data_IF_673821206038
#
_entry.id   IF_673821206038
#
_cell.length_a   1.000
_cell.length_b   1.000
_cell.length_c   1.000
_cell.angle_alpha   90.00
_cell.angle_beta   90.00
_cell.angle_gamma   90.00
#
_symmetry.space_group_name_H-M   'P 1'
#
loop_
_entity.id
_entity.type
_entity.pdbx_description
1 polymer ?
#
# COMPACT_ATOMS: atom_id res chain seq x y z
N UNK A 1 -5.49 13.09 39.16
CA UNK A 1 -4.99 12.26 38.71
C UNK A 1 -6.09 12.06 37.25
N UNK A 2 -6.09 12.04 36.16
CA UNK A 2 -6.63 11.39 35.10
C UNK A 2 -6.63 10.28 34.90
N UNK A 3 -7.26 9.33 34.83
CA UNK A 3 -7.61 7.97 34.89
C UNK A 3 -6.97 7.49 33.74
N UNK A 4 -6.17 7.02 32.95
CA UNK A 4 -6.22 6.58 31.74
C UNK A 4 -6.86 5.76 31.37
N UNK A 5 -8.04 6.10 30.62
CA UNK A 5 -8.66 5.20 30.21
C UNK A 5 -8.33 3.39 29.82
N UNK A 6 -8.26 2.76 30.70
CA UNK A 6 -8.34 1.48 29.89
C UNK A 6 -8.69 0.65 28.84
N UNK A 7 -8.24 0.41 27.86
CA UNK A 7 -8.70 -0.29 26.56
C UNK A 7 -9.32 -1.68 27.10
N UNK A 8 -10.37 -2.05 26.63
CA UNK A 8 -10.79 -3.39 27.09
C UNK A 8 -9.92 -3.83 26.13
N UNK A 9 -10.65 -3.55 24.35
CA UNK A 9 -10.49 -4.58 23.25
C UNK A 9 -9.41 -3.30 22.60
N UNK A 10 -8.24 -4.31 21.67
CA UNK A 10 -7.69 -3.17 20.95
C UNK A 10 -8.37 -3.84 19.61
N UNK A 11 -8.58 -2.64 18.77
CA UNK A 11 -9.52 -2.95 17.64
C UNK A 11 -8.10 -2.87 16.43
N UNK A 12 -7.38 -3.71 15.40
CA UNK A 12 -7.17 -3.41 14.27
C UNK A 12 -7.79 -3.51 13.47
N UNK A 13 -7.16 -2.99 12.23
CA UNK A 13 -7.59 -3.45 10.55
C UNK A 13 -6.33 -3.06 9.44
N UNK A 14 -6.41 -3.73 8.41
CA UNK A 14 -5.14 -3.56 6.80
C UNK A 14 -6.28 -2.09 6.32
N UNK A 15 -6.31 -1.87 5.74
CA UNK A 15 -6.51 0.10 4.37
C UNK A 15 -5.38 -0.34 3.55
N UNK A 16 -4.94 -1.70 3.42
CA UNK A 16 -3.71 -2.22 2.16
C UNK A 16 -4.78 -2.95 1.59
N UNK A 17 -3.96 -3.70 0.62
CA UNK A 17 -4.75 -4.73 0.14
C UNK A 17 -5.46 -6.55 0.30
N UNK A 18 -6.82 -6.59 0.07
CA UNK A 18 -7.44 -7.58 1.14
C UNK A 18 -6.81 -8.96 1.21
N UNK A 19 -5.61 -9.30 0.73
CA UNK A 19 -4.77 -10.46 1.00
C UNK A 19 -4.18 -10.03 2.28
N UNK A 20 -4.33 -8.95 3.04
CA UNK A 20 -3.79 -8.66 4.34
C UNK A 20 -4.30 -8.77 5.68
N UNK A 21 -5.17 -9.24 5.27
CA UNK A 21 -6.40 -9.49 6.37
C UNK A 21 -5.71 -11.28 6.90
N UNK A 22 -5.45 -11.81 6.12
CA UNK A 22 -5.07 -13.13 6.70
C UNK A 22 -3.73 -13.16 7.74
N UNK A 23 -3.01 -11.90 7.32
CA UNK A 23 -1.52 -11.76 8.43
C UNK A 23 -1.95 -11.01 9.32
N UNK A 24 -3.37 -10.05 9.48
CA UNK A 24 -3.60 -9.31 10.30
C UNK A 24 -4.54 -10.17 11.35
N UNK A 25 -5.03 -11.25 10.57
CA UNK A 25 -5.91 -12.54 11.46
C UNK A 25 -4.62 -12.96 12.58
N UNK A 26 -3.72 -13.35 11.75
CA UNK A 26 -2.41 -13.90 12.72
C UNK A 26 -1.66 -12.75 13.72
N UNK A 27 -1.79 -11.50 13.49
CA UNK A 27 -0.80 -10.61 14.11
C UNK A 27 -1.89 -10.28 15.26
N UNK A 28 -3.41 -9.94 14.84
CA UNK A 28 -4.28 -9.95 15.83
C UNK A 28 -4.21 -11.35 17.37
N UNK A 29 -4.03 -12.24 17.06
CA UNK A 29 -3.81 -13.45 17.43
C UNK A 29 -2.14 -13.28 18.77
N UNK A 30 -1.21 -12.76 18.00
CA UNK A 30 -0.23 -12.78 18.64
C UNK A 30 -0.10 -11.51 19.72
N UNK A 31 -0.53 -10.41 19.02
CA UNK A 31 -0.52 -9.34 20.29
C UNK A 31 -1.51 -9.44 21.01
N UNK A 32 -2.63 -10.34 21.06
CA UNK A 32 -3.41 -10.79 22.14
C UNK A 32 -2.52 -11.21 23.18
N UNK A 33 -2.30 -12.23 22.95
CA UNK A 33 -0.98 -13.22 23.56
C UNK A 33 0.03 -12.43 24.32
N UNK A 34 0.20 -12.09 23.76
CA UNK A 34 1.81 -10.87 24.33
C UNK A 34 1.39 -9.73 25.19
N UNK A 35 0.49 -9.08 24.84
CA UNK A 35 -0.03 -7.86 25.52
C UNK A 35 -0.98 -8.45 26.27
N UNK A 36 -1.89 -9.41 26.66
CA UNK A 36 -2.70 -9.88 27.93
C UNK A 36 -4.26 -9.21 27.63
N UNK A 37 -4.46 -8.58 26.18
CA UNK A 37 -5.73 -7.75 25.85
C UNK A 37 -6.20 -8.90 25.17
N UNK A 38 -7.61 -8.62 25.44
CA UNK A 38 -8.50 -8.66 24.00
C UNK A 38 -7.79 -7.73 22.23
N UNK A 39 -8.04 -8.62 21.52
CA UNK A 39 -7.31 -8.10 20.22
C UNK A 39 -8.68 -8.14 18.88
N UNK A 40 -9.25 -7.38 18.53
CA UNK A 40 -10.28 -7.92 17.57
C UNK A 40 -9.97 -7.18 16.06
N UNK A 41 -9.75 -8.18 15.32
CA UNK A 41 -9.80 -8.12 14.04
C UNK A 41 -10.94 -7.00 12.80
N UNK A 42 -10.73 -6.00 12.34
CA UNK A 42 -11.87 -4.98 11.72
C UNK A 42 -11.74 -5.45 10.62
N UNK A 43 -12.55 -6.86 9.66
CA UNK A 43 -12.61 -7.58 8.86
C UNK A 43 -14.31 -7.37 8.09
N UNK A 44 -14.15 -8.11 6.76
CA UNK A 44 -15.74 -7.88 6.57
C UNK A 44 -16.48 -6.69 5.68
N UNK A 45 -15.44 -5.50 6.20
CA UNK A 45 -16.17 -4.13 5.49
C UNK A 45 -15.13 -3.97 4.48
N UNK A 46 -15.08 -2.83 3.69
CA UNK A 46 -14.38 -2.31 2.72
C UNK A 46 -13.60 -1.40 3.78
N UNK A 47 -12.23 -1.61 2.88
CA UNK A 47 -11.21 -0.54 3.22
C UNK A 47 -11.28 0.94 2.83
N UNK A 48 -12.69 1.61 2.50
CA UNK A 48 -12.98 2.55 2.70
C UNK A 48 -13.68 2.94 4.23
N UNK A 49 -14.49 2.01 4.66
CA UNK A 49 -15.21 1.90 5.99
C UNK A 49 -14.25 1.77 6.99
N UNK A 50 -13.06 0.98 6.79
CA UNK A 50 -12.01 0.78 7.80
C UNK A 50 -11.13 2.26 8.02
N UNK A 51 -10.84 3.20 6.81
CA UNK A 51 -10.51 4.32 7.05
C UNK A 51 -11.23 4.79 7.82
N UNK A 52 -12.83 4.99 7.97
CA UNK A 52 -14.07 5.55 8.47
C UNK A 52 -13.36 5.44 9.92
N UNK A 53 -13.51 4.27 9.73
CA UNK A 53 -13.94 3.47 11.34
C UNK A 53 -12.44 4.13 12.07
N UNK A 54 -11.07 3.87 11.39
CA UNK A 54 -10.06 4.60 11.90
C UNK A 54 -9.94 6.57 12.67
N UNK A 55 -10.51 7.15 11.18
CA UNK A 55 -10.28 8.27 11.64
C UNK A 55 -12.07 8.91 12.78
N UNK A 56 -12.74 7.85 12.78
CA UNK A 56 -13.61 7.64 14.12
C UNK A 56 -13.04 7.60 15.58
N UNK A 57 -11.38 6.90 15.42
CA UNK A 57 -10.90 6.36 16.59
C UNK A 57 -11.95 4.79 16.85
N UNK A 58 -12.43 4.31 15.57
CA UNK A 58 -13.36 3.01 16.37
C UNK A 58 -11.97 2.16 16.01
N UNK A 59 -11.26 2.39 15.29
CA UNK A 59 -9.68 1.07 14.88
C UNK A 59 -8.63 1.75 15.45
N UNK A 60 -7.85 1.35 16.18
CA UNK A 60 -6.57 1.42 17.29
C UNK A 60 -5.23 1.63 16.56
N UNK A 61 -5.22 0.18 15.60
CA UNK A 61 -4.07 0.02 15.06
C UNK A 61 -4.10 -0.43 13.79
N UNK A 62 -3.62 0.13 12.73
CA UNK A 62 -4.00 0.52 11.58
C UNK A 62 -2.38 0.08 10.28
N UNK A 63 -2.45 -0.81 9.43
CA UNK A 63 -1.72 -0.75 8.41
C UNK A 63 -2.18 0.00 7.27
N UNK A 64 -1.96 1.15 7.15
CA UNK A 64 -2.35 2.03 5.83
C UNK A 64 -1.20 2.50 5.08
N UNK A 65 -1.18 2.97 3.88
CA UNK A 65 -0.03 3.20 2.72
C UNK A 65 0.08 4.78 3.33
N UNK A 66 1.37 4.82 3.12
CA UNK A 66 2.20 6.15 3.10
C UNK A 66 1.33 7.25 2.69
N UNK A 67 0.40 7.48 1.46
CA UNK A 67 -0.08 8.26 1.08
C UNK A 67 -1.34 9.28 2.30
N UNK A 68 -2.03 8.26 2.41
CA UNK A 68 -3.10 8.37 3.10
C UNK A 68 -2.74 8.75 4.87
N UNK A 69 -1.55 8.26 5.24
CA UNK A 69 -0.83 8.71 6.31
C UNK A 69 -0.59 10.19 6.57
N UNK A 70 0.08 10.64 5.40
CA UNK A 70 0.44 11.94 5.57
C UNK A 70 -0.10 12.68 4.94
N UNK A 71 -1.30 12.33 4.50
CA UNK A 71 -2.95 13.10 4.30
C UNK A 71 -3.81 13.25 5.79
N UNK A 72 -3.93 12.34 6.34
CA UNK A 72 -4.15 12.43 7.82
C UNK A 72 -3.82 13.13 8.33
N UNK A 73 -2.39 12.77 8.40
CA UNK A 73 -1.10 13.70 9.62
C UNK A 73 -1.70 15.22 9.58
N UNK A 74 -1.28 15.63 8.31
CA UNK A 74 -1.75 17.08 7.31
C UNK A 74 -3.20 17.38 7.52
N UNK A 75 -4.17 16.87 8.05
CA UNK A 75 -5.01 17.73 9.03
C UNK A 75 -5.46 17.06 10.31
N UNK A 76 -4.14 17.16 11.02
CA UNK A 76 -4.44 17.04 12.53
C UNK A 76 -5.38 15.59 13.12
N UNK A 77 -5.28 14.74 12.49
CA UNK A 77 -5.34 13.37 12.78
C UNK A 77 -4.43 12.81 13.50
N UNK A 78 -5.18 12.16 15.47
CA UNK A 78 -4.38 11.76 16.19
C UNK A 78 -3.58 10.47 15.75
N UNK A 79 -2.82 10.30 15.23
CA UNK A 79 -2.20 9.15 14.23
C UNK A 79 -0.92 9.04 14.49
N UNK A 80 -0.12 8.41 14.84
CA UNK A 80 1.30 8.37 15.12
C UNK A 80 1.75 6.70 14.24
N UNK A 81 2.95 6.85 13.38
CA UNK A 81 3.43 5.46 13.38
C UNK A 81 3.89 5.24 14.33
N UNK A 82 3.92 3.61 13.88
CA UNK A 82 4.58 2.80 15.10
C UNK A 82 5.29 1.92 14.95
N UNK A 83 5.30 1.14 13.64
CA UNK A 83 6.33 0.47 12.79
C UNK A 83 6.39 -0.12 11.58
N UNK A 84 7.41 -0.02 10.69
CA UNK A 84 6.83 -0.60 8.88
C UNK A 84 7.94 -1.69 8.79
N UNK A 85 7.32 -2.39 7.62
CA UNK A 85 7.91 -3.46 7.40
C UNK A 85 9.54 -3.43 7.11
N UNK A 86 10.33 -4.31 7.07
CA UNK A 86 11.77 -4.61 6.56
C UNK A 86 11.05 -5.54 5.89
N UNK A 87 11.39 -5.49 4.74
CA UNK A 87 11.13 -6.66 3.51
C UNK A 87 12.40 -7.72 3.59
N UNK A 88 11.90 -9.25 3.30
CA UNK A 88 13.27 -10.32 2.72
C UNK A 88 13.27 -9.68 1.67
N UNK A 89 15.30 -10.14 0.98
CA UNK A 89 15.74 -9.80 -0.04
C UNK A 89 16.83 -8.42 0.08
N UNK A 90 17.96 -8.57 -0.91
CA UNK A 90 18.69 -7.39 -0.68
C UNK A 90 18.42 -6.34 -1.40
N UNK A 91 17.53 -6.48 -2.27
CA UNK A 91 16.96 -4.93 -2.64
C UNK A 91 16.53 -3.86 -1.69
N UNK A 92 16.04 -4.20 -0.98
CA UNK A 92 15.22 -3.83 0.35
C UNK A 92 16.43 -3.11 1.26
N UNK A 93 17.79 -3.32 0.85
CA UNK A 93 19.01 -3.02 1.61
C UNK A 93 18.79 -3.34 3.18
N UNK A 94 18.18 -3.84 3.96
CA UNK A 94 17.56 -3.46 5.24
C UNK A 94 16.81 -2.77 5.52
N UNK A 95 15.85 -1.90 5.07
CA UNK A 95 15.55 -0.37 5.13
C UNK A 95 13.80 -1.02 4.83
N UNK A 96 13.47 0.13 5.84
CA UNK A 96 11.80 0.20 6.35
C UNK A 96 11.24 0.83 4.43
N UNK A 97 11.70 0.29 3.26
CA UNK A 97 11.50 1.13 2.53
C UNK A 97 10.88 0.21 1.23
N UNK A 98 10.11 0.52 0.07
CA UNK A 98 9.93 -0.24 -1.31
C UNK A 98 10.16 0.24 -2.26
N UNK A 99 9.66 -0.43 -3.47
CA UNK A 99 9.76 0.28 -4.59
C UNK A 99 8.55 0.13 -5.73
N UNK A 100 8.48 0.89 -6.16
CA UNK A 100 7.53 1.26 -7.65
C UNK A 100 7.68 0.62 -8.88
N UNK A 101 7.82 -0.72 -8.84
CA UNK A 101 8.41 -1.61 -10.42
C UNK A 101 7.33 -1.07 -11.38
N UNK A 102 7.76 -0.36 -12.43
CA UNK A 102 7.43 -0.04 -14.14
C UNK A 102 7.15 -1.76 -14.75
N UNK A 103 6.07 -2.06 -14.93
CA UNK A 103 6.02 -3.52 -15.13
C UNK A 103 5.08 -3.62 -16.34
N UNK A 104 5.66 -4.30 -17.70
CA UNK A 104 4.89 -4.12 -19.13
C UNK A 104 5.08 -5.61 -19.32
N UNK A 105 4.13 -6.41 -20.17
CA UNK A 105 4.44 -7.84 -20.84
C UNK A 105 5.43 -8.04 -21.20
N UNK A 106 5.68 -8.94 -20.76
CA UNK A 106 7.41 -9.66 -21.20
C UNK A 106 7.46 -9.73 -22.79
N UNK A 107 6.30 -10.16 -23.52
CA UNK A 107 6.03 -9.87 -25.43
C UNK A 107 6.25 -9.00 -26.04
N UNK A 108 6.06 -7.13 -24.63
CA UNK A 108 5.89 -6.14 -25.46
C UNK A 108 7.15 -5.32 -25.74
N UNK A 109 6.80 -4.79 -26.81
CA UNK A 109 8.47 -3.95 -27.21
C UNK A 109 9.11 -3.04 -26.06
N UNK A 110 8.47 -2.88 -24.94
CA UNK A 110 8.58 -1.23 -24.50
C UNK A 110 9.84 -2.32 -23.17
N UNK A 111 10.96 -1.35 -23.74
CA UNK A 111 12.34 -1.26 -22.99
C UNK A 111 12.96 -0.43 -21.93
N UNK A 112 12.11 0.69 -21.78
CA UNK A 112 12.15 1.58 -21.07
C UNK A 112 11.15 2.80 -20.98
N UNK A 113 11.17 3.54 -19.70
CA UNK A 113 10.26 4.29 -19.52
C UNK A 113 9.70 5.37 -20.39
N UNK A 114 10.51 5.65 -21.10
CA UNK A 114 10.34 6.54 -22.53
C UNK A 114 9.79 5.79 -23.51
N UNK A 115 9.34 4.70 -23.70
CA UNK A 115 8.93 3.73 -24.67
C UNK A 115 7.26 4.12 -24.49
N UNK A 116 6.81 4.92 -23.20
CA UNK A 116 5.67 4.41 -22.45
C UNK A 116 4.88 5.70 -22.95
N UNK A 117 5.89 6.67 -23.65
CA UNK A 117 4.78 8.12 -24.37
C UNK A 117 3.40 7.46 -24.96
N UNK A 118 2.52 7.81 -24.51
CA UNK A 118 1.21 7.93 -25.23
C UNK A 118 0.71 6.63 -25.19
N UNK A 119 1.00 5.49 -24.39
CA UNK A 119 0.04 4.57 -23.84
C UNK A 119 -0.49 4.68 -23.42
N UNK A 120 -1.27 3.36 -22.86
CA UNK A 120 -2.43 3.17 -21.98
C UNK A 120 -1.44 2.86 -20.61
N UNK A 121 -2.02 3.55 -19.85
CA UNK A 121 -1.12 3.17 -18.39
C UNK A 121 -2.53 3.16 -17.36
N UNK A 122 -2.24 1.75 -16.48
CA UNK A 122 -3.28 1.33 -15.25
C UNK A 122 -2.32 1.97 -14.14
N UNK A 123 -3.33 2.23 -13.42
CA UNK A 123 -2.87 2.74 -11.77
C UNK A 123 -4.05 2.05 -10.94
N UNK A 124 -3.53 1.42 -9.39
CA UNK A 124 -4.82 1.16 -8.61
C UNK A 124 -5.50 2.23 -7.92
N UNK A 125 -5.45 3.01 -7.27
CA UNK A 125 -6.30 4.10 -7.04
C UNK A 125 -5.91 5.52 -7.08
N UNK A 126 -6.75 6.60 -6.70
CA UNK A 126 -5.92 7.90 -6.82
C UNK A 126 -5.31 8.29 -5.63
N UNK A 127 -5.46 8.26 -4.62
CA UNK A 127 -4.58 7.84 -3.27
C UNK A 127 -3.34 6.82 -3.22
N UNK A 128 -3.26 5.69 -4.00
CA UNK A 128 -2.08 5.11 -3.49
C UNK A 128 -1.03 5.93 -4.17
N UNK A 129 0.13 5.60 -3.13
CA UNK A 129 1.60 6.44 -3.14
C UNK A 129 2.06 5.39 -4.29
N UNK A 130 2.12 3.98 -4.10
CA UNK A 130 2.83 3.33 -5.27
C UNK A 130 2.74 3.56 -6.42
N UNK A 131 1.01 3.16 -6.80
CA UNK A 131 0.25 2.81 -8.40
C UNK A 131 0.25 4.41 -8.88
N UNK A 132 0.45 5.61 -8.08
CA UNK A 132 -0.03 7.09 -8.54
C UNK A 132 0.70 7.96 -8.17
N UNK A 133 0.55 8.22 -7.11
CA UNK A 133 1.84 9.45 -6.75
C UNK A 133 2.84 9.27 -6.98
N UNK A 134 4.10 8.56 -7.06
CA UNK A 134 5.20 8.61 -7.09
C UNK A 134 5.47 8.65 -9.04
N UNK A 135 4.26 7.92 -9.49
CA UNK A 135 4.73 8.16 -11.27
C UNK A 135 4.14 9.83 -11.83
N UNK A 136 3.19 10.16 -11.02
CA UNK A 136 3.16 11.38 -11.09
C UNK A 136 4.18 12.70 -10.81
N UNK A 137 4.83 12.40 -9.38
CA UNK A 137 6.54 12.79 -9.11
C UNK A 137 6.91 12.50 -9.90
N UNK A 138 7.60 11.18 -10.63
CA UNK A 138 8.56 10.58 -11.41
C UNK A 138 8.42 11.49 -12.86
N UNK A 139 7.03 11.92 -13.48
CA UNK A 139 6.82 13.09 -14.32
C UNK A 139 7.08 13.99 -14.55
N UNK A 140 7.14 14.49 -12.94
CA UNK A 140 6.95 16.06 -12.67
C UNK A 140 8.55 16.28 -12.48
N UNK A 141 9.02 15.49 -11.75
CA UNK A 141 10.40 15.42 -11.79
C UNK A 141 11.48 15.65 -13.22
N UNK A 142 10.68 15.32 -14.35
CA UNK A 142 11.16 15.42 -15.80
C UNK A 142 10.50 16.29 -16.22
N UNK A 143 9.52 17.23 -15.98
CA UNK A 143 9.00 18.06 -16.86
C UNK A 143 7.57 17.79 -18.10
N UNK A 144 7.12 16.63 -17.67
CA UNK A 144 6.09 16.01 -17.78
C UNK A 144 4.86 16.29 -17.50
N UNK A 145 3.99 16.51 -17.73
CA UNK A 145 2.36 16.86 -17.51
C UNK A 145 1.98 14.99 -17.47
N UNK A 146 0.62 15.07 -17.18
CA UNK A 146 -0.15 14.19 -17.38
C UNK A 146 -0.14 13.25 -17.75
N UNK A 147 -0.68 14.11 -19.46
CA UNK A 147 -0.28 13.77 -20.74
C UNK A 147 0.65 12.49 -21.60
N UNK A 148 1.55 12.86 -20.51
CA UNK A 148 2.88 12.11 -21.39
C UNK A 148 2.25 10.51 -21.24
N UNK A 149 1.33 9.78 -20.87
CA UNK A 149 0.25 8.79 -20.95
C UNK A 149 -1.24 9.19 -21.74
N UNK A 150 -1.22 8.37 -23.03
CA UNK A 150 -2.18 8.66 -23.43
C UNK A 150 -3.76 8.32 -23.10
N UNK A 151 -3.85 7.94 -21.92
CA UNK A 151 -5.06 7.15 -21.34
C UNK A 151 -4.28 6.13 -19.61
N UNK A 152 -5.11 7.25 -19.05
CA UNK A 152 -4.65 6.37 -17.30
C UNK A 152 -6.10 5.80 -16.98
N UNK A 153 -6.34 4.33 -16.50
CA UNK A 153 -7.68 3.43 -16.00
C UNK A 153 -7.28 3.20 -15.00
N UNK A 154 -8.37 3.43 -13.97
CA UNK A 154 -8.19 2.72 -12.71
C UNK A 154 -8.36 1.77 -12.86
N UNK A 155 -7.60 0.54 -12.02
CA UNK A 155 -7.30 -0.73 -12.06
C UNK A 155 -8.15 -1.42 -10.58
N UNK A 156 -8.33 -0.29 -9.61
CA UNK A 156 -8.63 -0.80 -8.31
C UNK A 156 -7.39 -1.64 -7.35
N UNK A 157 -6.45 -2.28 -8.12
CA UNK A 157 -5.84 -3.17 -7.46
C UNK A 157 -4.68 -3.43 -8.18
N UNK A 158 -3.07 -3.56 -7.32
CA UNK A 158 -2.05 -3.75 -7.87
C UNK A 158 -2.34 -5.30 -8.97
N UNK A 159 -3.14 -6.29 -8.36
CA UNK A 159 -3.43 -7.22 -9.10
C UNK A 159 -4.31 -7.40 -10.22
N UNK A 160 -4.93 -6.39 -10.05
CA UNK A 160 -5.99 -6.04 -11.30
C UNK A 160 -5.15 -6.03 -12.62
N UNK A 161 -3.82 -4.23 -12.02
CA UNK A 161 -3.06 -3.84 -12.94
C UNK A 161 -2.27 -4.97 -13.91
N UNK A 162 -1.74 -6.16 -13.06
CA UNK A 162 -0.61 -7.55 -13.40
C UNK A 162 -1.41 -8.03 -14.44
N UNK A 163 -3.27 -8.14 -14.34
CA UNK A 163 -3.78 -8.83 -14.94
C UNK A 163 -4.28 -8.03 -16.08
N UNK A 164 -4.32 -7.02 -16.18
CA UNK A 164 -4.56 -5.88 -17.49
C UNK A 164 -3.45 -6.00 -18.36
N UNK A 165 -2.14 -5.94 -17.52
CA UNK A 165 -0.75 -5.63 -18.09
C UNK A 165 -0.77 -7.10 -19.27
N UNK A 166 -1.10 -8.52 -18.46
CA UNK A 166 -1.19 -9.85 -18.90
C UNK A 166 -2.23 -10.22 -19.82
N UNK A 167 -3.25 -9.22 -19.90
CA UNK A 167 -4.51 -9.26 -21.06
C UNK A 167 -3.90 -8.90 -22.49
N UNK A 168 -3.14 -7.60 -22.02
CA UNK A 168 -2.75 -6.44 -23.18
C UNK A 168 -3.99 -5.16 -23.01
N UNK A 169 -4.70 -5.35 -22.09
CA UNK A 169 -5.38 -4.03 -21.92
C UNK A 169 -5.02 -3.29 -21.68
N UNK A 170 -3.72 -2.82 -20.73
CA UNK A 170 -2.92 -2.12 -20.80
C UNK A 170 -1.58 -2.27 -21.06
N UNK A 171 -0.68 -0.81 -21.32
CA UNK A 171 0.53 -0.80 -22.30
C UNK A 171 1.52 -1.78 -20.50
N UNK A 172 1.20 -0.66 -19.42
CA UNK A 172 2.19 -0.90 -18.09
C UNK A 172 1.55 -0.15 -16.91
N UNK A 173 1.76 -0.46 -15.76
CA UNK A 173 1.77 0.11 -14.74
C UNK A 173 2.89 0.11 -13.71
N UNK A 174 2.58 0.95 -12.23
CA UNK A 174 3.40 1.10 -11.78
C UNK A 174 3.05 -0.14 -10.23
N UNK A 175 3.65 -1.30 -10.22
CA UNK A 175 3.46 -2.21 -9.25
C UNK A 175 4.24 -2.11 -7.99
N UNK A 176 3.42 -1.82 -6.77
CA UNK A 176 4.33 -2.15 -5.31
C UNK A 176 4.97 -3.41 -5.62
N UNK A 177 6.52 -2.98 -5.29
CA UNK A 177 7.25 -4.07 -5.29
C UNK A 177 7.08 -5.56 -4.87
N UNK A 178 6.31 -5.04 -3.09
CA UNK A 178 6.06 -6.12 -2.00
C UNK A 178 5.25 -6.98 -2.49
N UNK A 179 4.05 -6.14 -3.58
CA UNK A 179 2.48 -6.64 -4.24
C UNK A 179 3.71 -8.03 -5.26
N UNK A 180 3.86 -7.18 -6.09
CA UNK A 180 4.60 -7.98 -7.42
C UNK A 180 5.59 -9.21 -6.48
N UNK A 181 6.25 -9.29 -5.67
CA UNK A 181 7.03 -10.38 -5.35
C UNK A 181 6.25 -11.20 -4.32
N UNK A 182 5.19 -10.94 -4.33
CA UNK A 182 4.05 -12.04 -3.46
C UNK A 182 3.65 -12.68 -4.47
N UNK A 183 2.96 -11.84 -5.64
CA UNK A 183 2.34 -12.28 -6.66
C UNK A 183 3.21 -13.88 -7.41
N UNK A 184 4.53 -13.17 -7.91
CA UNK A 184 5.13 -14.33 -8.42
C UNK A 184 5.46 -15.10 -7.45
N UNK A 185 5.86 -15.26 -6.35
CA UNK A 185 6.30 -16.12 -5.26
C UNK A 185 4.97 -17.20 -5.43
N UNK A 186 3.66 -16.79 -5.30
CA UNK A 186 2.19 -17.38 -5.72
C UNK A 186 1.76 -17.94 -6.92
N UNK A 187 2.33 -17.33 -8.06
CA UNK A 187 1.95 -17.84 -9.26
C UNK A 187 3.49 -17.65 -10.61
N UNK A 188 4.29 -18.48 -10.00
CA UNK A 188 6.06 -18.65 -10.74
C UNK A 188 5.51 -17.82 -12.36
N UNK A 189 4.45 -18.74 -12.47
CA UNK A 189 4.20 -17.83 -14.11
C UNK A 189 4.39 -17.28 -14.61
N UNK A 190 3.67 -16.08 -13.80
CA UNK A 190 3.29 -14.50 -13.66
C UNK A 190 5.02 -13.93 -14.13
N UNK A 191 6.18 -14.23 -13.58
CA UNK A 191 7.39 -14.04 -13.96
C UNK A 191 8.31 -14.16 -15.30
N UNK A 192 7.32 -14.86 -16.38
CA UNK A 192 7.97 -14.62 -17.17
C UNK A 192 6.99 -14.56 -18.57
N UNK A 193 5.85 -13.78 -17.93
CA UNK A 193 4.21 -13.26 -18.49
C UNK A 193 4.83 -11.58 -18.58
N UNK A 194 5.69 -10.65 -17.57
CA UNK A 194 5.61 -9.43 -17.42
C UNK A 194 7.21 -9.45 -17.20
N UNK A 195 7.71 -8.03 -17.24
CA UNK A 195 8.88 -7.58 -17.09
C UNK A 195 8.98 -6.17 -16.66
N UNK A 196 10.22 -5.81 -15.66
CA UNK A 196 10.28 -4.47 -15.11
C UNK A 196 11.28 -3.81 -16.30
N UNK A 197 10.42 -2.31 -16.25
CA UNK A 197 11.70 -1.84 -17.49
C UNK A 197 11.98 -0.75 -16.74
N UNK A 198 11.58 -0.39 -15.61
CA UNK A 198 12.09 1.42 -14.22
C UNK A 198 11.62 0.36 -13.04
N UNK A 199 12.22 0.59 -12.05
CA UNK A 199 12.22 1.10 -10.39
C UNK A 199 12.12 2.53 -10.16
N UNK A 200 11.26 2.96 -10.11
CA UNK A 200 10.73 4.43 -9.06
C UNK A 200 10.88 3.95 -7.42
N UNK A 201 11.71 5.14 -6.60
CA UNK A 201 11.72 5.16 -5.82
C UNK A 201 13.16 4.87 -5.44
N UNK A 202 13.80 4.73 -4.00
CA UNK A 202 13.05 4.17 -3.17
C UNK A 202 11.57 4.91 -2.14
N UNK A 203 10.63 4.41 -1.56
CA UNK A 203 10.05 4.88 -0.85
C UNK A 203 9.56 4.53 0.45
N UNK A 204 9.52 5.12 1.67
CA UNK A 204 9.04 4.28 3.12
C UNK A 204 8.13 2.75 3.01
N UNK A 205 8.42 2.45 3.71
CA UNK A 205 7.20 1.10 3.72
C UNK A 205 6.07 1.91 4.54
N UNK A 206 4.72 1.13 3.97
CA UNK A 206 3.34 1.52 4.64
C UNK A 206 3.35 1.40 6.09
N UNK A 207 3.26 1.95 6.82
CA UNK A 207 3.09 2.15 8.51
C UNK A 207 2.14 1.32 8.89
N UNK A 208 2.32 0.84 9.91
CA UNK A 208 0.96 0.37 11.37
C UNK A 208 1.28 2.24 11.59
N UNK A 209 0.39 2.18 11.43
CA UNK A 209 -0.36 3.58 12.49
C UNK A 209 -1.02 3.17 13.58
N UNK A 210 -1.32 3.97 14.67
CA UNK A 210 -1.31 3.23 16.18
C UNK A 210 -2.32 5.17 16.51
N UNK A 211 -3.28 5.05 16.95
CA UNK A 211 -4.11 6.24 17.67
C UNK A 211 -4.03 6.94 18.90
N UNK A 212 -3.64 8.19 18.67
CA UNK A 212 -3.12 8.39 20.07
C UNK A 212 -4.13 8.64 21.38
N UNK A 213 -5.45 8.39 20.63
CA UNK A 213 -6.53 8.15 22.02
C UNK A 213 -6.47 6.93 22.74
N UNK A 214 -5.74 5.70 22.48
CA UNK A 214 -5.49 4.81 23.06
C UNK A 214 -4.21 5.21 24.22
N UNK A 215 -4.15 4.61 25.72
CA UNK A 215 -3.19 5.40 26.45
C UNK A 215 -1.27 5.18 25.94
N UNK A 216 -0.38 5.84 26.42
CA UNK A 216 0.62 6.38 25.93
C UNK A 216 1.33 4.97 26.25
N UNK A 217 1.21 4.15 27.35
CA UNK A 217 1.98 3.20 27.95
C UNK A 217 1.28 2.17 26.59
N UNK A 218 0.17 1.70 26.28
CA UNK A 218 -0.07 0.80 24.97
C UNK A 218 0.41 1.21 24.30
N UNK A 219 0.81 2.32 23.19
CA UNK A 219 1.43 2.07 22.67
C UNK A 219 2.66 2.35 22.09
N UNK A 220 3.73 2.42 23.60
CA UNK A 220 4.57 1.54 23.71
C UNK A 220 4.57 -0.02 23.76
N UNK A 221 4.32 -0.68 24.12
CA UNK A 221 4.30 -1.85 24.56
C UNK A 221 3.96 -2.51 22.94
N UNK A 222 2.96 -1.73 22.45
CA UNK A 222 2.46 -1.96 20.69
C UNK A 222 4.02 -1.97 20.00
N UNK A 223 4.30 -1.17 20.06
CA UNK A 223 6.15 -0.69 19.07
C UNK A 223 7.18 -1.82 19.58
N UNK A 224 6.87 -1.92 21.22
CA UNK A 224 8.23 -3.22 21.16
C UNK A 224 7.69 -4.80 21.38
N UNK A 225 6.54 -4.89 21.08
CA UNK A 225 5.95 -6.03 20.91
C UNK A 225 6.05 -6.49 19.38
N UNK A 226 5.41 -5.57 18.42
CA UNK A 226 5.37 -5.64 16.93
C UNK A 226 7.38 -5.68 16.77
N UNK A 227 8.12 -5.02 16.91
CA UNK A 227 9.39 -4.91 17.04
C UNK A 227 10.19 -5.87 17.32
N UNK A 228 10.06 -7.02 18.52
CA UNK A 228 10.58 -7.89 18.88
C UNK A 228 9.90 -9.23 18.07
N UNK A 229 8.93 -9.07 17.36
CA UNK A 229 8.47 -10.18 16.62
C UNK A 229 9.35 -11.57 16.11
N UNK A 230 10.25 -10.88 15.43
CA UNK A 230 11.49 -11.28 14.76
C UNK A 230 12.16 -12.25 15.97
N UNK A 231 12.36 -12.03 16.67
CA UNK A 231 12.93 -12.48 18.13
C UNK A 231 12.72 -13.93 18.83
N UNK A 232 10.93 -14.16 18.27
CA UNK A 232 10.58 -15.73 18.79
C UNK A 232 9.79 -16.43 17.65
N UNK A 233 9.77 -17.36 17.86
CA UNK A 233 9.46 -18.59 16.75
C UNK A 233 7.75 -18.35 16.44
N UNK A 234 6.93 -17.86 16.51
CA UNK A 234 5.20 -17.18 16.61
C UNK A 234 5.47 -16.36 15.85
N UNK A 235 6.32 -15.07 16.11
CA UNK A 235 6.63 -13.73 15.51
C UNK A 235 7.24 -14.10 13.87
N UNK A 236 8.25 -14.60 13.72
CA UNK A 236 8.68 -15.53 12.86
C UNK A 236 8.31 -16.06 11.59
N UNK A 237 7.48 -16.89 12.08
CA UNK A 237 6.84 -17.54 11.55
C UNK A 237 5.50 -16.64 10.67
N UNK A 238 4.79 -15.69 11.47
CA UNK A 238 3.92 -14.70 10.55
C UNK A 238 4.83 -13.98 9.86
N UNK A 239 6.13 -13.44 10.27
CA UNK A 239 6.42 -12.65 9.58
C UNK A 239 7.36 -13.06 7.96
N UNK A 240 8.06 -14.56 7.93
CA UNK A 240 8.21 -15.33 6.78
C UNK A 240 7.23 -15.57 5.84
N UNK A 241 5.84 -15.97 6.43
CA UNK A 241 4.77 -16.08 5.81
C UNK A 241 4.52 -14.91 4.60
N UNK A 242 4.91 -14.10 5.05
CA UNK A 242 4.39 -12.46 4.31
C UNK A 242 6.05 -11.73 3.41
N UNK A 243 7.23 -12.51 4.09
CA UNK A 243 8.37 -11.88 3.26
C UNK A 243 8.80 -11.22 3.97
N UNK A 244 8.64 -10.54 5.25
CA UNK A 244 9.00 -9.87 6.01
C UNK A 244 10.26 -10.48 6.93
N UNK A 245 11.35 -9.54 6.75
CA UNK A 245 12.05 -9.95 7.89
C UNK A 245 12.05 -9.51 9.32
N UNK A 246 11.81 -8.47 9.63
CA UNK A 246 11.07 -7.86 10.94
C UNK A 246 10.28 -6.37 10.64
N UNK A 247 10.08 -5.93 11.78
CA UNK A 247 9.56 -4.55 11.59
C UNK A 247 10.35 -3.80 12.79
N UNK A 248 10.68 -2.46 11.74
CA UNK A 248 11.27 -1.13 12.15
C UNK A 248 10.46 -0.34 13.02
N UNK A 249 10.54 0.27 13.93
CA UNK A 249 9.84 1.38 14.84
C UNK A 249 10.64 2.57 13.88
N UNK A 250 9.01 3.77 13.48
CA UNK A 250 9.36 4.58 12.42
C UNK A 250 8.82 5.72 13.24
N UNK A 251 9.31 6.87 12.80
CA UNK A 251 8.44 8.33 13.22
C UNK A 251 7.45 9.39 11.83
N UNK A 252 7.45 9.70 12.22
CA UNK A 252 6.65 10.55 11.17
C UNK A 252 7.13 11.04 10.54
N UNK A 253 8.36 11.61 10.69
CA UNK A 253 9.34 12.50 9.60
C UNK A 253 9.87 11.07 8.29
N UNK A 254 9.78 9.84 8.78
CA UNK A 254 10.35 8.95 7.91
C UNK A 254 9.60 9.47 6.50
N UNK A 255 8.42 10.06 6.71
CA UNK A 255 7.08 9.78 5.67
C UNK A 255 7.34 11.38 4.98
N UNK A 256 8.29 12.08 5.30
CA UNK A 256 8.72 13.74 4.36
C UNK A 256 8.90 13.02 2.92
N UNK A 257 9.74 12.46 2.73
CA UNK A 257 9.66 12.34 1.05
C UNK A 257 8.37 11.60 0.28
N UNK A 258 7.13 11.63 1.00
CA UNK A 258 6.13 10.93 0.18
C UNK A 258 5.30 12.73 0.33
N UNK A 259 5.19 13.34 1.34
CA UNK A 259 4.80 14.91 1.37
C UNK A 259 5.72 15.76 0.51
N UNK A 260 7.02 15.56 0.34
CA UNK A 260 7.17 16.43 -1.31
C UNK A 260 6.87 15.85 -1.78
N UNK A 261 7.32 14.53 -2.72
CA UNK A 261 6.50 13.98 -4.05
C UNK A 261 5.36 14.50 -3.72
N UNK A 262 3.83 14.57 -2.81
CA UNK A 262 2.99 14.68 -3.53
C UNK A 262 2.65 16.50 -3.79
N UNK A 263 3.68 17.09 -2.81
CA UNK A 263 3.66 18.30 -3.48
C UNK A 263 3.69 19.12 -4.46
N UNK A 264 4.84 17.92 -5.12
CA UNK A 264 5.47 18.23 -6.68
C UNK A 264 5.08 17.66 -7.58
N UNK A 265 3.70 16.62 -7.39
CA UNK A 265 3.01 15.82 -8.29
C UNK A 265 1.92 16.85 -8.25
N UNK A 266 1.53 17.76 -7.37
CA UNK A 266 0.63 18.39 -6.65
C UNK A 266 0.67 19.87 -7.81
N UNK A 267 1.48 20.27 -8.08
CA UNK A 267 2.25 21.49 -8.97
C UNK A 267 1.54 21.05 -10.81
N UNK A 268 1.28 19.72 -11.58
CA UNK A 268 0.55 19.17 -12.36
C UNK A 268 -0.96 19.34 -12.25
N UNK A 269 -1.65 20.45 -11.49
CA UNK A 269 -3.17 19.98 -11.28
C UNK A 269 -4.15 20.41 -12.44
N UNK A 270 -3.83 19.81 -13.46
CA UNK A 270 -4.25 19.43 -14.50
C UNK A 270 -4.74 17.99 -15.06
N UNK A 271 -5.35 17.09 -14.26
CA UNK A 271 -5.17 15.55 -15.02
C UNK A 271 -6.38 15.57 -15.73
N UNK A 272 -6.42 15.22 -16.85
CA UNK A 272 -7.73 15.00 -17.63
C UNK A 272 -8.86 13.98 -16.46
N UNK A 273 -9.91 14.33 -17.01
CA UNK A 273 -11.00 13.57 -15.54
C UNK A 273 -10.50 11.78 -16.58
N UNK A 274 -10.70 11.25 -15.58
CA UNK A 274 -10.20 9.59 -15.66
C UNK A 274 -11.29 9.25 -16.18
N UNK A 275 -11.50 8.47 -17.69
CA UNK A 275 -12.89 7.64 -18.43
C UNK A 275 -13.17 6.80 -17.41
N UNK A 276 -14.39 6.58 -16.53
CA UNK A 276 -14.61 5.73 -15.52
C UNK A 276 -14.87 4.58 -16.08
N UNK A 277 -13.85 3.47 -16.07
CA UNK A 277 -14.56 2.09 -16.35
C UNK A 277 -16.19 1.95 -16.58
N UNK A 278 -16.23 0.96 -17.71
CA UNK A 278 -18.15 1.03 -17.52
C UNK A 278 -18.21 -0.16 -16.40
N UNK A 279 -19.40 -0.08 -15.90
CA UNK A 279 -19.63 -0.66 -14.53
C UNK A 279 -20.20 -2.14 -15.52
N UNK A 280 -20.05 -3.29 -14.19
CA UNK A 280 -20.50 -4.44 -14.77
C UNK A 280 -21.78 -4.79 -15.33
N UNK A 281 -22.65 -3.43 -14.80
CA UNK A 281 -23.76 -3.44 -15.49
C UNK A 281 -23.97 -2.82 -16.98
N UNK A 282 -23.18 -2.05 -17.89
CA UNK A 282 -23.20 -1.79 -19.20
C UNK A 282 -22.45 -2.73 -19.93
N UNK A 283 -21.13 -3.49 -19.52
CA UNK A 283 -20.96 -4.62 -20.40
C UNK A 283 -22.44 -5.27 -20.91
N UNK A 284 -23.02 -5.64 -19.75
CA UNK A 284 -24.23 -6.90 -20.18
C UNK A 284 -25.51 -5.93 -21.00
N UNK A 285 -25.39 -4.99 -21.08
CA UNK A 285 -26.09 -4.69 -22.30
C UNK A 285 -25.71 -4.55 -23.66
N UNK A 286 -24.15 -4.88 -23.54
CA UNK A 286 -23.49 -4.52 -25.34
C UNK A 286 -23.36 -6.06 -25.94
N UNK A 287 -23.60 -7.11 -25.38
CA UNK A 287 -23.69 -8.39 -25.29
C UNK A 287 -25.58 -9.38 -25.50
N UNK A 288 -26.40 -8.12 -25.35
CA UNK A 288 -27.64 -8.93 -25.75
C UNK A 288 -28.30 -8.74 -26.97
N UNK A 289 -27.34 -7.61 -27.96
CA UNK A 289 -28.22 -8.04 -29.28
C UNK A 289 -27.12 -8.54 -29.87
N UNK A 290 -27.48 -9.85 -30.19
CA UNK A 290 -27.10 -10.77 -31.44
C UNK A 290 -27.72 -11.67 -31.27
#
# INVERSE_FOLDING_TARGET
MIRERSIEVLRIASCMAENADAMCRELARYLAQRLGIAVELVDGVSWQERERLLDAGAIHLCWLCGLPYVEKAGRGQPLEPCVAPVMQGTRYGGEPVYFSDVVVSSASRYASFADLRGCTWAYNEPRSHSGYNVVRHYLAARGHTPDYFGRWIEAGAHQAALRMIVSGEVAAAAIDSTVLDAEVRRNPGLAVQVKIIETLGPSPAPPWVVSRAIPARLRLRLRECLAAMSGDAAGRRILDGWGVSHWRAVDDAAYDTIRTMTREAGLLNTMPRASRCLSTTELSRVFRTR
#
